data_IF_725323050117
#
_entry.id   IF_725323050117
#
_cell.length_a   1.000
_cell.length_b   1.000
_cell.length_c   1.000
_cell.angle_alpha   90.00
_cell.angle_beta   90.00
_cell.angle_gamma   90.00
#
_symmetry.space_group_name_H-M   'P 1'
#
loop_
_entity.id
_entity.type
_entity.pdbx_description
1 polymer ?
#
# COMPACT_ATOMS: atom_id res chain seq x y z
N UNK A 1 -2.65 -5.26 6.01
CA UNK A 1 -1.73 -6.59 5.91
C UNK A 1 -1.35 -6.30 4.44
N UNK A 2 -2.17 -5.40 3.32
CA UNK A 2 -1.61 -5.23 2.18
C UNK A 2 -2.56 -6.17 1.01
N UNK A 3 -3.28 -7.14 1.44
CA UNK A 3 -4.37 -7.77 0.51
C UNK A 3 -5.35 -6.86 -0.36
N UNK A 4 -5.78 -5.97 0.12
CA UNK A 4 -6.39 -4.76 -0.82
C UNK A 4 -6.13 -4.16 -2.03
N UNK A 5 -4.53 -3.94 -1.70
CA UNK A 5 -4.51 -3.27 -2.46
C UNK A 5 -3.51 -3.75 -3.92
N UNK A 6 -3.23 -4.53 -3.57
CA UNK A 6 -3.24 -6.05 -4.75
C UNK A 6 -4.10 -6.15 -5.35
N UNK A 7 -5.53 -6.69 -4.57
CA UNK A 7 -6.54 -6.77 -5.31
C UNK A 7 -7.14 -5.22 -6.43
N UNK A 8 -7.09 -4.19 -6.13
CA UNK A 8 -7.11 -2.74 -6.35
C UNK A 8 -6.53 -2.84 -7.25
N UNK A 9 -4.86 -3.43 -7.56
CA UNK A 9 -4.28 -3.76 -8.74
C UNK A 9 -4.86 -3.52 -10.25
N UNK A 10 -6.17 -3.88 -9.95
CA UNK A 10 -6.52 -4.53 -11.42
C UNK A 10 -7.09 -3.17 -12.16
N UNK A 11 -7.30 -2.14 -11.17
CA UNK A 11 -7.91 -0.94 -11.89
C UNK A 11 -6.84 -0.06 -12.87
N UNK A 12 -7.19 0.38 -13.46
CA UNK A 12 -6.46 0.94 -13.95
C UNK A 12 -5.95 2.49 -13.58
N UNK A 13 -5.16 2.77 -12.17
CA UNK A 13 -4.26 3.33 -12.05
C UNK A 13 -2.96 3.17 -11.74
N UNK A 14 -2.24 4.48 -11.83
CA UNK A 14 -0.52 5.44 -12.29
C UNK A 14 0.08 4.04 -11.32
N UNK A 15 -0.56 4.62 -10.17
CA UNK A 15 0.09 4.24 -8.93
C UNK A 15 -1.10 3.63 -7.73
N UNK A 16 -0.83 2.79 -7.03
CA UNK A 16 -1.53 2.88 -5.62
C UNK A 16 -0.53 2.65 -4.39
N UNK A 17 -1.24 3.39 -3.52
CA UNK A 17 -0.39 4.02 -2.07
C UNK A 17 -1.38 3.52 -0.94
N UNK A 18 -0.59 2.01 -0.46
CA UNK A 18 -1.13 1.18 1.06
C UNK A 18 -0.56 2.48 1.76
N UNK A 19 -1.50 2.43 2.94
CA UNK A 19 -1.07 3.19 4.13
C UNK A 19 -1.26 2.01 5.65
N UNK A 20 -0.17 2.12 6.42
CA UNK A 20 -0.31 1.07 7.37
C UNK A 20 0.26 1.95 8.81
N UNK A 21 -0.42 1.90 9.65
CA UNK A 21 0.30 2.48 11.00
C UNK A 21 0.99 1.57 11.53
N UNK A 22 1.08 0.04 11.39
CA UNK A 22 1.88 -0.72 12.13
C UNK A 22 2.66 -1.19 11.13
N UNK A 23 3.82 -0.43 12.13
CA UNK A 23 5.21 -1.20 10.93
C UNK A 23 5.76 -2.92 10.47
N UNK A 24 5.13 -3.78 11.98
CA UNK A 24 4.92 -5.18 11.35
C UNK A 24 4.05 -5.51 10.48
N UNK A 25 2.99 -4.74 10.22
CA UNK A 25 2.15 -5.25 9.28
C UNK A 25 2.34 -4.44 8.19
N UNK A 26 2.87 -3.39 7.88
CA UNK A 26 3.41 -2.66 6.79
C UNK A 26 4.47 -3.61 5.97
N UNK A 27 5.40 -4.24 6.60
CA UNK A 27 6.59 -5.26 6.32
C UNK A 27 5.79 -6.17 5.81
N UNK A 28 4.83 -7.22 6.50
CA UNK A 28 4.39 -8.16 5.69
C UNK A 28 3.58 -7.68 4.45
N UNK A 29 3.15 -6.63 4.14
CA UNK A 29 2.52 -5.68 2.89
C UNK A 29 3.15 -5.59 2.17
N UNK A 30 4.77 -5.62 2.30
CA UNK A 30 5.28 -4.97 1.41
C UNK A 30 6.21 -6.44 0.86
N UNK A 31 6.59 -7.53 1.37
CA UNK A 31 6.33 -8.57 1.20
C UNK A 31 5.64 -9.40 0.26
N UNK A 32 4.19 -9.37 0.67
CA UNK A 32 3.06 -9.41 -0.19
C UNK A 32 3.05 -8.68 -1.56
N UNK A 33 3.20 -7.79 -1.29
CA UNK A 33 3.27 -6.67 -2.57
C UNK A 33 4.57 -7.04 -3.91
N UNK A 34 5.38 -7.15 -3.12
CA UNK A 34 6.72 -7.86 -3.77
C UNK A 34 6.60 -9.07 -4.76
N UNK A 35 6.14 -10.36 -3.77
CA UNK A 35 5.87 -11.71 -4.49
C UNK A 35 5.05 -11.31 -5.39
N UNK A 36 3.71 -10.71 -5.13
CA UNK A 36 2.85 -10.62 -6.58
C UNK A 36 3.28 -10.15 -7.87
N UNK A 37 4.61 -9.04 -7.82
CA UNK A 37 5.35 -8.64 -8.58
C UNK A 37 4.77 -7.27 -8.97
N UNK A 38 3.77 -6.61 -7.76
CA UNK A 38 3.51 -5.46 -8.25
C UNK A 38 4.00 -3.86 -7.25
N UNK A 39 5.27 -4.64 -6.86
CA UNK A 39 6.35 -3.64 -6.49
C UNK A 39 6.51 -2.15 -7.25
N UNK A 40 5.90 -2.28 -8.66
CA UNK A 40 6.37 -0.92 -9.49
C UNK A 40 5.42 -0.24 -9.52
N UNK A 41 3.96 -0.66 -8.94
CA UNK A 41 2.81 0.16 -9.15
C UNK A 41 2.16 0.74 -7.64
N UNK A 42 2.34 -0.73 -7.04
CA UNK A 42 2.11 -0.33 -5.30
C UNK A 42 3.04 0.00 -4.55
N UNK A 43 2.67 0.95 -3.75
CA UNK A 43 3.94 1.76 -2.97
C UNK A 43 3.24 1.54 -1.05
N UNK A 44 3.96 0.80 0.02
CA UNK A 44 3.44 0.70 0.87
C UNK A 44 4.22 1.78 1.90
N UNK A 45 3.32 2.77 1.93
CA UNK A 45 4.16 3.58 3.08
C UNK A 45 3.33 3.45 4.59
N UNK A 46 4.36 4.11 5.78
CA UNK A 46 3.95 3.48 7.06
C UNK A 46 3.32 5.23 7.55
N UNK A 47 1.90 5.32 8.07
CA UNK A 47 1.03 6.40 7.81
C UNK A 47 -0.25 5.94 8.94
N UNK A 48 -0.59 6.62 9.62
CA UNK A 48 -1.89 6.99 10.27
C UNK A 48 -2.22 8.11 8.58
N UNK A 49 -3.97 6.68 8.38
CA UNK A 49 -4.88 7.51 7.74
C UNK A 49 -6.19 8.58 7.98
N UNK A 50 -5.97 8.35 9.55
CA UNK A 50 -6.91 9.17 10.32
C UNK A 50 -6.22 10.87 10.17
N UNK A 51 -4.91 10.44 10.72
CA UNK A 51 -3.54 11.67 10.62
C UNK A 51 -3.70 12.27 9.22
N UNK A 52 -4.19 11.47 8.07
CA UNK A 52 -3.33 12.17 6.68
C UNK A 52 -4.00 13.73 6.61
N UNK A 53 -3.35 14.45 6.66
CA UNK A 53 -3.81 16.13 6.40
C UNK A 53 -3.58 15.59 5.00
N UNK A 54 -4.94 16.34 4.45
CA UNK A 54 -4.78 16.44 2.89
C UNK A 54 -4.14 17.88 3.14
N UNK A 55 -3.16 18.09 1.62
CA UNK A 55 -2.93 18.94 0.99
C UNK A 55 -3.89 19.59 0.28
N UNK A 56 -3.93 21.48 0.45
CA UNK A 56 -5.00 21.53 -0.31
C UNK A 56 -4.69 21.75 -2.05
#
# INVERSE_FOLDING_TARGET
>A
TGDLVIELATLDAEKIIGLDISPGMLEIGKQKVKKSGLDHRIDMQLGDSEALQSEE
#
